data_IF_674182196502
#
_entry.id   IF_674182196502
#
_cell.length_a   1.000
_cell.length_b   1.000
_cell.length_c   1.000
_cell.angle_alpha   90.00
_cell.angle_beta   90.00
_cell.angle_gamma   90.00
#
_symmetry.space_group_name_H-M   'P 1'
#
loop_
_entity.id
_entity.type
_entity.pdbx_description
1 polymer ?
#
# COMPACT_ATOMS: atom_id res chain seq x y z
N UNK A 1 12.21 12.85 22.41
CA UNK A 1 11.26 11.31 23.56
C UNK A 1 11.13 12.42 24.35
N UNK A 2 9.99 11.65 24.74
CA UNK A 2 9.11 12.75 25.85
C UNK A 2 10.15 12.80 27.33
N UNK A 3 10.60 13.78 28.03
CA UNK A 3 11.42 14.22 28.53
C UNK A 3 12.90 13.44 28.84
N UNK A 4 13.24 12.75 27.50
CA UNK A 4 14.70 12.07 27.32
C UNK A 4 15.24 12.62 26.05
N UNK A 5 16.65 12.15 26.06
CA UNK A 5 17.32 12.75 24.65
C UNK A 5 16.86 11.71 23.69
N UNK A 6 17.29 12.52 22.50
CA UNK A 6 16.69 12.90 21.55
C UNK A 6 17.51 10.98 20.74
N UNK A 7 16.67 10.66 19.83
CA UNK A 7 17.25 8.97 18.83
C UNK A 7 17.21 9.20 17.42
N UNK A 8 18.58 10.01 17.07
CA UNK A 8 18.69 9.46 15.60
C UNK A 8 18.02 7.72 15.37
N UNK A 9 17.46 8.00 14.17
CA UNK A 9 16.55 6.61 13.36
C UNK A 9 16.66 6.74 11.79
N UNK A 10 17.95 6.25 11.77
CA UNK A 10 18.14 5.53 10.05
C UNK A 10 17.31 4.95 9.30
N UNK A 11 16.81 5.56 8.73
CA UNK A 11 15.75 4.97 7.79
C UNK A 11 16.23 4.97 6.20
N UNK A 12 16.49 3.58 5.57
CA UNK A 12 16.90 3.20 3.90
C UNK A 12 15.78 3.15 3.56
N UNK A 13 15.62 3.21 2.02
CA UNK A 13 14.91 3.34 0.79
C UNK A 13 15.03 2.85 -0.32
N UNK A 14 14.29 2.45 -0.82
CA UNK A 14 14.43 1.58 -2.30
C UNK A 14 13.52 2.36 -3.13
N UNK A 15 13.76 2.23 -4.58
CA UNK A 15 13.02 2.31 -5.83
C UNK A 15 11.36 1.66 -5.34
N UNK A 16 11.41 0.60 -4.09
CA UNK A 16 10.19 -0.28 -4.23
C UNK A 16 9.98 0.41 -2.60
N UNK A 17 10.36 1.33 -1.79
CA UNK A 17 10.11 2.06 -0.54
C UNK A 17 10.75 1.66 0.42
N UNK A 18 10.41 2.11 1.84
CA UNK A 18 11.37 1.81 3.14
C UNK A 18 11.81 0.18 3.03
N UNK A 19 13.12 0.39 3.86
CA UNK A 19 13.39 -1.34 4.27
C UNK A 19 12.54 -1.21 5.74
N UNK A 20 11.83 -2.54 5.50
CA UNK A 20 10.99 -2.83 6.92
C UNK A 20 11.89 -3.47 7.88
N UNK A 21 12.85 -4.62 7.01
CA UNK A 21 13.03 -5.62 7.74
C UNK A 21 14.72 -4.85 8.78
N UNK A 22 15.01 -3.27 8.06
CA UNK A 22 15.56 -2.79 9.33
C UNK A 22 15.00 -2.92 10.89
N UNK A 23 14.17 -2.74 10.90
CA UNK A 23 13.06 -2.82 12.16
C UNK A 23 12.51 -3.99 13.10
N UNK A 24 12.61 -5.15 12.13
CA UNK A 24 11.74 -6.54 12.40
C UNK A 24 12.90 -7.10 11.76
N UNK A 25 13.44 -7.74 13.16
CA UNK A 25 13.91 -9.31 13.49
C UNK A 25 13.08 -10.44 12.46
N UNK A 26 11.62 -10.58 12.50
CA UNK A 26 11.02 -11.13 11.59
C UNK A 26 11.21 -10.89 9.92
N UNK A 27 11.17 -10.01 9.26
CA UNK A 27 11.42 -9.90 8.38
C UNK A 27 12.55 -9.30 7.98
N UNK A 28 14.01 -9.35 8.71
CA UNK A 28 15.17 -9.89 8.40
C UNK A 28 15.39 -11.47 8.27
N UNK A 29 14.72 -12.03 8.98
CA UNK A 29 14.80 -14.05 8.74
C UNK A 29 14.03 -14.04 7.36
N UNK A 30 12.58 -13.48 7.15
CA UNK A 30 12.57 -13.86 5.63
C UNK A 30 13.55 -13.73 4.90
N UNK A 31 14.07 -12.08 4.54
CA UNK A 31 15.17 -11.65 3.80
C UNK A 31 16.01 -12.89 4.06
N UNK A 32 16.40 -13.30 5.06
CA UNK A 32 17.73 -14.21 5.20
C UNK A 32 17.40 -15.44 4.44
N UNK A 33 15.86 -16.31 4.57
CA UNK A 33 15.61 -17.30 4.25
C UNK A 33 14.55 -17.27 2.50
N UNK A 34 15.21 -16.37 2.27
CA UNK A 34 14.28 -16.20 0.48
C UNK A 34 14.68 -17.28 0.03
N UNK A 35 13.45 -18.47 -0.44
CA UNK A 35 13.97 -19.57 -1.69
C UNK A 35 14.03 -18.81 -3.31
N UNK A 36 14.96 -17.56 -3.29
CA UNK A 36 15.71 -17.03 -4.74
C UNK A 36 16.26 -17.65 -5.37
N UNK A 37 16.38 -18.13 -6.48
CA UNK A 37 17.95 -18.91 -7.50
C UNK A 37 18.02 -17.46 -8.28
N UNK A 38 19.17 -17.75 -9.66
CA UNK A 38 20.24 -17.55 -10.39
C UNK A 38 19.32 -16.51 -10.70
N UNK A 39 18.45 -15.32 -10.80
CA UNK A 39 18.24 -14.09 -11.19
C UNK A 39 17.96 -12.81 -10.00
N UNK A 40 19.15 -13.43 -9.20
CA UNK A 40 19.08 -12.51 -7.68
C UNK A 40 20.30 -11.59 -7.63
N UNK A 41 20.59 -10.62 -7.42
CA UNK A 41 21.89 -10.06 -6.87
C UNK A 41 22.41 -10.58 -5.79
N UNK A 42 23.64 -10.86 -5.91
CA UNK A 42 24.68 -11.09 -4.47
C UNK A 42 23.88 -10.74 -3.39
N UNK A 43 23.64 -11.86 -2.75
CA UNK A 43 22.83 -12.10 -1.40
C UNK A 43 23.42 -11.87 -0.20
N UNK A 44 24.79 -11.85 0.14
CA UNK A 44 25.57 -11.79 0.86
C UNK A 44 25.05 -12.17 2.08
N UNK A 45 24.55 -11.79 3.18
CA UNK A 45 23.79 -12.48 4.44
C UNK A 45 22.27 -12.45 3.92
N UNK A 46 22.25 -11.85 3.16
CA UNK A 46 20.33 -12.24 2.53
C UNK A 46 19.36 -10.81 1.95
N UNK A 47 18.61 -10.93 1.91
CA UNK A 47 17.94 -9.72 1.01
C UNK A 47 17.01 -8.66 2.24
N UNK A 48 17.24 -7.57 1.63
CA UNK A 48 16.35 -6.55 2.65
C UNK A 48 15.13 -6.95 2.07
N UNK A 49 14.08 -6.77 3.47
CA UNK A 49 12.42 -6.41 2.80
C UNK A 49 12.24 -5.34 2.77
N UNK A 50 11.70 -4.49 1.77
CA UNK A 50 11.15 -3.40 1.57
C UNK A 50 9.41 -3.55 1.70
N UNK A 51 8.93 -2.08 1.90
CA UNK A 51 7.53 -2.06 2.09
C UNK A 51 6.74 -1.01 1.14
N UNK A 52 6.25 -1.52 -0.44
CA UNK A 52 5.97 -0.71 -1.00
C UNK A 52 4.12 -0.48 -1.20
N UNK A 53 3.54 0.69 -0.83
CA UNK A 53 2.66 0.67 0.17
C UNK A 53 1.63 1.61 -0.74
N UNK A 54 0.88 2.25 -1.42
CA UNK A 54 -0.01 3.44 -2.30
C UNK A 54 0.17 4.38 -0.63
N UNK A 55 -0.25 3.58 0.39
CA UNK A 55 -0.21 5.39 1.41
C UNK A 55 0.97 5.78 1.23
N UNK A 56 2.25 5.56 0.94
CA UNK A 56 3.77 5.97 0.87
C UNK A 56 3.25 7.00 0.16
N UNK A 57 2.49 6.89 -1.15
CA UNK A 57 2.31 8.15 -1.83
C UNK A 57 1.47 8.71 -2.03
N UNK A 58 1.73 10.55 -2.42
CA UNK A 58 0.66 11.30 -2.62
C UNK A 58 -0.58 10.94 -3.20
N UNK A 59 -1.89 11.35 -2.34
CA UNK A 59 -2.90 11.03 -3.23
C UNK A 59 -4.11 11.67 -2.26
N UNK A 60 -5.49 11.67 -2.64
CA UNK A 60 -6.56 12.52 -2.76
C UNK A 60 -7.63 12.03 -1.35
N UNK A 61 -7.00 11.13 -1.01
CA UNK A 61 -8.49 11.03 0.20
C UNK A 61 -9.02 11.59 1.40
N UNK A 62 -8.21 12.67 1.87
CA UNK A 62 -9.02 13.64 2.23
C UNK A 62 -9.81 14.48 1.50
N UNK A 63 -9.31 15.01 0.60
CA UNK A 63 -10.41 15.51 -0.21
C UNK A 63 -11.43 14.71 -0.92
N UNK A 64 -11.82 13.38 -0.94
CA UNK A 64 -12.88 12.86 -0.81
C UNK A 64 -13.21 12.83 0.65
N UNK A 65 -13.14 12.47 1.62
CA UNK A 65 -13.74 12.65 2.93
C UNK A 65 -14.82 14.08 3.12
N UNK A 66 -13.77 15.01 2.46
CA UNK A 66 -14.30 15.98 2.71
C UNK A 66 -15.76 16.30 1.46
N UNK A 67 -15.45 15.75 0.51
CA UNK A 67 -16.43 15.66 -0.96
C UNK A 67 -17.89 14.68 -0.09
N UNK A 68 -17.22 13.34 0.00
CA UNK A 68 -18.09 12.64 1.00
C UNK A 68 -19.40 13.64 2.07
N UNK A 69 -18.50 14.32 2.41
CA UNK A 69 -19.53 14.51 3.73
C UNK A 69 -20.18 15.88 2.90
N UNK A 70 -20.38 16.09 1.88
CA UNK A 70 -20.88 17.37 0.90
C UNK A 70 -21.78 16.81 0.03
N UNK A 71 -21.82 15.23 0.10
CA UNK A 71 -22.76 14.52 -1.27
C UNK A 71 -24.18 14.89 -0.54
N UNK A 72 -24.73 14.75 -1.76
CA UNK A 72 -26.05 14.99 -1.20
C UNK A 72 -27.46 13.64 -2.24
N UNK A 73 -26.74 13.04 -2.67
CA UNK A 73 -27.33 11.57 -3.38
C UNK A 73 -25.99 10.74 -3.44
N UNK A 74 -26.72 9.54 -3.83
CA UNK A 74 -25.78 8.76 -4.37
C UNK A 74 -24.77 8.68 -5.31
N UNK A 75 -25.39 9.91 -6.47
CA UNK A 75 -24.43 10.01 -7.76
C UNK A 75 -23.40 10.70 -7.10
N UNK A 76 -23.34 11.42 -6.39
CA UNK A 76 -22.31 13.09 -5.36
C UNK A 76 -21.33 12.02 -4.85
N UNK A 77 -21.94 10.78 -3.85
CA UNK A 77 -21.22 10.36 -2.79
C UNK A 77 -20.42 9.37 -3.58
N UNK A 78 -21.20 8.46 -4.45
CA UNK A 78 -19.56 7.70 -5.72
C UNK A 78 -18.87 8.65 -6.49
N UNK A 79 -19.32 9.81 -6.97
CA UNK A 79 -17.84 10.38 -7.30
C UNK A 79 -16.85 10.98 -7.03
N UNK A 80 -17.41 11.56 -5.44
CA UNK A 80 -16.81 11.67 -4.27
C UNK A 80 -15.80 10.66 -3.94
N UNK A 81 -16.61 9.54 -3.74
CA UNK A 81 -15.76 8.18 -3.35
C UNK A 81 -14.95 7.69 -4.44
N UNK A 82 -14.44 7.95 -5.44
CA UNK A 82 -13.69 7.16 -6.27
C UNK A 82 -12.20 8.30 -5.83
N UNK A 83 -12.43 9.26 -5.60
CA UNK A 83 -10.97 9.74 -5.17
C UNK A 83 -10.35 9.44 -3.81
N UNK A 84 -10.97 8.40 -3.04
CA UNK A 84 -10.92 7.79 -1.93
C UNK A 84 -9.78 6.32 -1.86
N UNK A 85 -8.21 6.57 -2.36
CA UNK A 85 -7.49 5.81 -2.76
C UNK A 85 -6.68 5.06 -1.62
N UNK A 86 -6.60 5.83 -0.43
CA UNK A 86 -6.15 4.70 1.24
C UNK A 86 -6.35 5.51 2.02
N UNK A 87 -6.18 4.37 3.26
CA UNK A 87 -6.46 2.98 2.92
C UNK A 87 -7.96 2.82 2.62
N UNK A 88 -7.76 1.36 1.77
CA UNK A 88 -9.06 0.94 1.10
C UNK A 88 -10.23 0.67 1.87
N UNK A 89 -11.24 1.11 1.69
CA UNK A 89 -12.44 1.50 3.12
C UNK A 89 -14.13 0.47 2.00
N UNK A 90 -14.21 -0.45 2.60
CA UNK A 90 -15.93 -0.07 2.62
C UNK A 90 -16.65 0.68 2.52
N UNK A 91 -17.69 1.54 2.19
CA UNK A 91 -18.29 2.46 2.15
C UNK A 91 -19.80 2.34 1.97
N UNK A 92 -20.47 2.63 2.95
CA UNK A 92 -21.61 1.75 2.89
C UNK A 92 -22.60 3.07 3.21
N UNK A 93 -23.68 3.52 2.17
CA UNK A 93 -24.22 4.49 1.98
C UNK A 93 -26.15 3.95 2.03
N UNK A 94 -26.60 5.21 2.26
CA UNK A 94 -28.23 4.79 2.54
C UNK A 94 -28.87 6.57 2.72
N UNK A 95 -29.93 6.86 2.23
CA UNK A 95 -30.39 8.20 2.27
C UNK A 95 -32.29 7.95 2.42
N UNK A 96 -32.55 9.67 2.34
CA UNK A 96 -34.34 9.70 2.56
C UNK A 96 -35.02 9.10 1.39
N UNK A 97 -34.35 9.36 0.22
CA UNK A 97 -34.94 8.38 -0.91
C UNK A 97 -34.90 7.26 -1.15
N UNK A 98 -34.50 6.70 -0.16
CA UNK A 98 -34.62 4.77 0.05
C UNK A 98 -33.09 3.77 -0.75
N UNK A 99 -32.28 4.92 -1.39
CA UNK A 99 -31.34 4.04 -1.71
C UNK A 99 -30.57 3.34 -1.06
N UNK A 100 -29.90 2.22 -1.08
CA UNK A 100 -29.00 1.73 -0.54
C UNK A 100 -27.59 1.46 -1.58
N UNK A 101 -26.43 1.26 -0.72
CA UNK A 101 -25.29 1.62 -1.74
C UNK A 101 -24.00 1.34 -1.08
N UNK A 102 -23.16 0.69 -1.98
CA UNK A 102 -22.01 0.16 -1.44
C UNK A 102 -20.90 0.55 -2.44
N UNK A 103 -19.65 1.00 -1.73
CA UNK A 103 -18.44 1.43 -2.63
C UNK A 103 -17.49 0.50 -2.34
N UNK A 104 -16.66 0.36 -3.42
CA UNK A 104 -14.98 0.00 -1.76
C UNK A 104 -13.75 0.62 -2.87
N UNK A 105 -13.75 1.49 -2.72
CA UNK A 105 -12.64 2.67 -3.64
C UNK A 105 -11.34 1.74 -2.85
N UNK A 106 -10.62 2.53 -3.81
CA UNK A 106 -8.66 2.45 -3.04
C UNK A 106 -8.23 2.45 -4.56
N UNK A 107 -6.79 2.81 -4.07
CA UNK A 107 -5.90 2.73 -5.08
C UNK A 107 -5.27 1.42 -5.49
N UNK A 108 -5.93 0.13 -5.62
CA UNK A 108 -4.58 -0.70 -5.39
C UNK A 108 -4.32 -1.69 -7.21
N UNK A 109 -2.81 -1.62 -6.83
CA UNK A 109 -1.93 -2.15 -7.65
C UNK A 109 -2.24 -2.93 -8.59
N UNK A 110 -2.18 -3.22 -9.62
CA UNK A 110 -2.42 -4.28 -10.56
C UNK A 110 -1.17 -5.41 -10.22
N UNK A 111 -0.84 -6.21 -9.87
CA UNK A 111 0.08 -7.30 -10.01
C UNK A 111 0.12 -8.34 -10.72
N UNK A 112 1.63 -8.84 -11.10
CA UNK A 112 1.42 -9.55 -12.31
C UNK A 112 1.18 -11.08 -11.85
N UNK A 113 0.68 -11.96 -12.67
CA UNK A 113 -0.34 -13.11 -12.62
C UNK A 113 0.57 -14.22 -11.81
N UNK A 114 0.15 -15.36 -10.80
CA UNK A 114 1.11 -15.72 -9.71
C UNK A 114 1.25 -14.89 -8.46
N UNK A 115 1.19 -13.92 -8.33
CA UNK A 115 1.28 -13.10 -7.39
C UNK A 115 0.50 -11.88 -6.56
N UNK A 116 -0.15 -12.05 -5.54
CA UNK A 116 -1.24 -12.11 -4.71
C UNK A 116 -0.87 -10.73 -3.54
N UNK A 117 0.23 -10.78 -3.42
CA UNK A 117 0.67 -10.18 -2.40
C UNK A 117 0.62 -10.58 -1.01
N UNK A 118 0.63 -11.67 -0.74
CA UNK A 118 0.70 -12.81 0.24
C UNK A 118 1.99 -13.26 0.84
N UNK A 119 2.73 -12.99 -0.26
CA UNK A 119 4.01 -13.22 0.51
C UNK A 119 5.19 -12.32 -0.51
N UNK A 120 6.57 -11.89 -0.08
CA UNK A 120 7.55 -10.88 -0.63
C UNK A 120 7.96 -11.22 -1.76
N UNK A 121 8.01 -10.70 -3.15
CA UNK A 121 8.21 -10.73 -4.01
C UNK A 121 10.05 -10.41 -4.12
N UNK A 122 10.64 -10.96 -5.55
CA UNK A 122 11.93 -10.12 -5.56
C UNK A 122 11.66 -9.34 -6.21
N UNK A 123 12.19 -8.07 -5.26
CA UNK A 123 12.18 -6.33 -5.87
C UNK A 123 13.07 -5.81 -7.06
N UNK A 124 14.04 -6.61 -7.25
CA UNK A 124 14.77 -6.37 -8.33
C UNK A 124 14.58 -7.10 -9.81
N UNK A 125 13.70 -7.97 -9.65
CA UNK A 125 12.84 -8.70 -11.20
C UNK A 125 11.86 -7.88 -11.74
N UNK A 126 11.96 -6.87 -12.57
CA UNK A 126 10.61 -6.53 -13.57
C UNK A 126 9.38 -7.26 -13.72
N UNK A 127 9.50 -8.41 -13.52
CA UNK A 127 8.52 -9.37 -13.03
C UNK A 127 7.62 -8.88 -12.52
N UNK A 128 7.74 -8.54 -10.89
CA UNK A 128 7.09 -8.49 -9.72
C UNK A 128 6.92 -6.65 -10.12
N UNK A 129 6.87 -6.14 -10.95
CA UNK A 129 6.56 -4.69 -10.85
C UNK A 129 4.91 -4.49 -10.92
N UNK A 130 4.52 -3.32 -10.37
CA UNK A 130 3.38 -3.48 -10.65
C UNK A 130 2.67 -2.72 -11.90
N UNK A 131 2.11 -2.66 -12.55
CA UNK A 131 1.23 -2.85 -13.91
C UNK A 131 0.33 -1.60 -13.99
N UNK A 132 -0.05 -0.53 -12.84
CA UNK A 132 -0.60 0.09 -12.84
C UNK A 132 -1.41 -0.04 -11.92
N UNK A 133 -2.89 0.23 -11.62
CA UNK A 133 -3.57 0.18 -10.54
C UNK A 133 -4.77 0.07 -11.31
N UNK A 134 -5.74 -0.40 -10.30
CA UNK A 134 -7.37 -0.76 -10.93
C UNK A 134 -8.22 0.61 -11.23
N UNK A 135 -8.49 0.30 -12.47
CA UNK A 135 -9.48 1.66 -12.85
C UNK A 135 -10.48 2.35 -12.20
#
# INVERSE_FOLDING_TARGET
VAGGRDRTITVRETNNGPLVSDRSKELDKVGQKAPVSNAAPDRADGYAVALKWTALQPGKSMDAVFAINRAKDFTTFRAAAQNFEVPSQNLIYADTEGNIGYQAPGKIPVRSAGFDGTAPAPGWDPKYAWKGYIP
#
